data_IF_832765639410
#
_entry.id   IF_832765639410
#
_cell.length_a   1.000
_cell.length_b   1.000
_cell.length_c   1.000
_cell.angle_alpha   90.00
_cell.angle_beta   90.00
_cell.angle_gamma   90.00
#
_symmetry.space_group_name_H-M   'P 1'
#
loop_
_entity.id
_entity.type
_entity.pdbx_description
1 polymer ?
#
# COMPACT_ATOMS: atom_id res chain seq x y z
N UNK A 1 13.85 -12.28 -27.11
CA UNK A 1 13.73 -12.12 -25.53
C UNK A 1 12.51 -12.33 -24.56
N UNK A 2 12.86 -13.11 -23.29
CA UNK A 2 11.68 -13.04 -22.48
C UNK A 2 10.75 -12.04 -21.71
N UNK A 3 10.00 -11.87 -22.05
CA UNK A 3 8.93 -10.97 -21.21
C UNK A 3 8.58 -11.02 -19.90
N UNK A 4 9.31 -10.48 -18.93
CA UNK A 4 9.40 -10.90 -18.01
C UNK A 4 7.73 -10.90 -17.08
N UNK A 5 7.39 -9.75 -17.63
CA UNK A 5 5.78 -9.13 -17.02
C UNK A 5 4.98 -10.60 -17.32
N UNK A 6 5.22 -11.35 -18.32
CA UNK A 6 4.42 -12.48 -18.71
C UNK A 6 4.65 -13.57 -18.22
N UNK A 7 5.43 -13.77 -17.58
CA UNK A 7 6.43 -15.17 -16.75
C UNK A 7 4.93 -15.08 -15.56
N UNK A 8 4.36 -16.45 -15.67
CA UNK A 8 3.53 -17.12 -14.64
C UNK A 8 2.18 -17.27 -15.45
N UNK A 9 2.02 -16.58 -16.41
CA UNK A 9 0.83 -16.66 -17.21
C UNK A 9 1.02 -18.68 -18.02
N UNK A 10 -0.41 -18.94 -18.30
CA UNK A 10 -0.47 -19.91 -18.94
C UNK A 10 -0.24 -19.83 -20.57
N UNK A 11 0.20 -20.79 -21.56
CA UNK A 11 1.18 -20.03 -22.57
C UNK A 11 0.16 -19.58 -23.95
N UNK A 12 -1.21 -19.50 -23.79
CA UNK A 12 -1.83 -19.20 -24.64
C UNK A 12 -2.55 -17.90 -24.35
N UNK A 13 -2.31 -17.27 -22.76
CA UNK A 13 -2.66 -15.90 -22.65
C UNK A 13 -1.39 -15.19 -22.94
N UNK A 14 -0.19 -15.49 -22.38
CA UNK A 14 0.80 -15.41 -22.26
C UNK A 14 1.27 -14.54 -23.97
N UNK A 15 1.36 -15.62 -25.11
CA UNK A 15 1.55 -15.41 -26.44
C UNK A 15 0.16 -14.25 -27.13
N UNK A 16 -1.14 -14.21 -26.42
CA UNK A 16 -2.25 -12.86 -26.94
C UNK A 16 -1.33 -11.97 -26.00
N UNK A 17 -0.63 -11.48 -25.18
CA UNK A 17 -0.35 -10.55 -24.26
C UNK A 17 1.15 -9.97 -25.10
N UNK A 18 2.10 -11.50 -25.29
CA UNK A 18 3.05 -10.54 -26.06
C UNK A 18 2.58 -10.21 -27.36
N UNK A 19 2.07 -10.52 -27.77
CA UNK A 19 1.50 -10.12 -29.49
C UNK A 19 0.77 -8.70 -29.52
N UNK A 20 -0.08 -8.38 -28.48
CA UNK A 20 -0.79 -7.64 -28.09
C UNK A 20 -0.34 -6.26 -27.25
N UNK A 21 0.15 -6.86 -26.43
CA UNK A 21 1.11 -5.38 -25.64
C UNK A 21 0.54 -5.35 -24.69
N UNK A 22 -1.04 -6.14 -24.23
CA UNK A 22 -2.28 -5.59 -23.78
C UNK A 22 -2.42 -6.40 -22.73
N UNK A 23 -2.63 -6.14 -21.02
CA UNK A 23 -3.17 -6.88 -20.12
C UNK A 23 -4.29 -6.53 -19.58
N UNK A 24 -5.54 -7.27 -19.92
CA UNK A 24 -6.84 -7.14 -19.51
C UNK A 24 -7.48 -7.53 -18.37
N UNK A 25 -6.69 -7.13 -17.45
CA UNK A 25 -7.25 -7.67 -16.50
C UNK A 25 -8.97 -7.94 -15.95
N UNK A 26 -10.10 -7.78 -16.91
CA UNK A 26 -11.26 -7.60 -16.74
C UNK A 26 -11.63 -8.96 -17.27
N UNK A 27 -10.64 -9.42 -18.16
CA UNK A 27 -10.79 -11.10 -18.57
C UNK A 27 -10.04 -11.89 -18.60
N UNK A 28 -9.26 -11.60 -17.39
CA UNK A 28 -7.63 -12.52 -16.72
C UNK A 28 -8.73 -13.43 -15.71
N UNK A 29 -8.68 -14.56 -15.64
CA UNK A 29 -9.03 -15.51 -15.01
C UNK A 29 -7.82 -16.04 -14.11
N UNK A 30 -8.41 -16.87 -13.05
CA UNK A 30 -7.12 -17.62 -12.13
C UNK A 30 -6.45 -18.56 -12.46
N UNK A 31 -7.08 -19.58 -13.84
CA UNK A 31 -6.97 -20.61 -13.99
C UNK A 31 -5.70 -20.49 -15.48
N UNK A 32 -5.49 -18.85 -15.58
CA UNK A 32 -4.63 -17.92 -16.97
C UNK A 32 -3.30 -18.06 -15.90
N UNK A 33 -3.39 -18.52 -15.05
CA UNK A 33 -1.89 -17.68 -13.84
C UNK A 33 -1.43 -19.17 -13.56
N UNK A 34 -0.34 -19.51 -14.13
CA UNK A 34 0.08 -21.04 -13.52
C UNK A 34 1.01 -21.14 -12.52
N UNK A 35 1.58 -19.95 -12.15
CA UNK A 35 2.33 -19.92 -11.20
C UNK A 35 1.52 -19.66 -9.73
N UNK A 36 1.98 -20.44 -8.48
CA UNK A 36 1.00 -20.65 -7.41
C UNK A 36 2.49 -20.30 -6.22
N UNK A 37 1.99 -19.36 -5.47
CA UNK A 37 2.60 -19.09 -4.08
C UNK A 37 1.97 -19.16 -2.86
N UNK A 38 2.05 -19.98 -2.11
CA UNK A 38 1.64 -20.24 -1.14
C UNK A 38 1.96 -19.11 0.36
N UNK A 39 1.03 -19.16 1.53
CA UNK A 39 0.68 -18.41 2.18
C UNK A 39 2.26 -17.70 2.99
N UNK A 40 2.87 -18.96 3.20
CA UNK A 40 4.40 -18.23 4.06
C UNK A 40 5.60 -18.19 3.18
N UNK A 41 5.19 -18.45 1.98
CA UNK A 41 6.47 -17.66 1.04
C UNK A 41 6.41 -16.84 -0.34
N UNK A 42 5.31 -16.14 0.54
CA UNK A 42 4.92 -14.35 -0.52
C UNK A 42 6.26 -13.51 -0.03
N UNK A 43 7.26 -13.67 -1.07
CA UNK A 43 8.01 -12.38 -0.64
C UNK A 43 7.86 -11.98 -2.72
N UNK A 44 7.72 -10.18 -1.94
CA UNK A 44 7.31 -9.44 -3.44
C UNK A 44 8.72 -8.03 -3.16
N UNK A 45 9.00 -8.20 -3.91
CA UNK A 45 9.41 -6.31 -4.15
C UNK A 45 8.41 -5.53 -4.43
N UNK A 46 8.05 -5.01 -3.61
CA UNK A 46 6.74 -3.88 -3.19
C UNK A 46 6.76 -2.65 -3.99
N UNK A 47 7.92 -2.16 -4.26
CA UNK A 47 8.53 -1.11 -5.45
C UNK A 47 8.17 -1.39 -6.96
N UNK A 48 8.22 -2.65 -7.21
CA UNK A 48 8.03 -3.12 -8.41
C UNK A 48 6.15 -3.74 -8.63
N UNK A 49 5.33 -3.53 -7.88
CA UNK A 49 3.92 -4.26 -7.67
C UNK A 49 3.39 -2.86 -8.76
N UNK A 50 2.74 -3.55 -9.58
CA UNK A 50 2.14 -2.79 -10.53
C UNK A 50 0.38 -3.24 -10.24
N UNK A 51 -0.35 -4.71 -10.10
CA UNK A 51 -1.72 -4.91 -9.84
C UNK A 51 -1.61 -5.61 -9.22
N UNK A 52 -2.65 -5.86 -7.69
CA UNK A 52 -3.48 -6.97 -7.03
C UNK A 52 -4.20 -7.08 -7.48
N UNK A 53 -5.27 -7.87 -8.24
CA UNK A 53 -6.08 -8.37 -8.14
C UNK A 53 -7.04 -9.60 -7.58
N UNK A 54 -8.55 -8.80 -6.73
CA UNK A 54 -9.39 -9.77 -6.46
C UNK A 54 -9.71 -11.21 -6.80
N UNK A 55 -10.21 -12.13 -6.87
CA UNK A 55 -10.49 -12.92 -7.06
C UNK A 55 -11.44 -14.06 -5.59
N UNK A 56 -12.38 -14.19 -5.69
CA UNK A 56 -12.62 -14.67 -4.33
C UNK A 56 -13.32 -16.16 -4.95
N UNK A 57 -13.11 -17.57 -3.88
CA UNK A 57 -12.99 -16.86 -2.03
C UNK A 57 -11.41 -16.78 -1.96
N UNK A 58 -10.50 -15.95 -1.74
CA UNK A 58 -9.03 -16.27 -1.45
C UNK A 58 -7.97 -16.63 -2.48
N UNK A 59 -8.44 -16.14 -4.03
CA UNK A 59 -7.56 -16.19 -4.59
C UNK A 59 -7.05 -15.12 -5.14
N UNK A 60 -5.68 -14.48 -5.14
CA UNK A 60 -5.17 -12.96 -5.44
C UNK A 60 -4.51 -13.49 -6.48
N UNK A 61 -4.66 -12.33 -7.46
CA UNK A 61 -3.47 -12.75 -8.63
C UNK A 61 -2.40 -11.21 -8.56
N UNK A 62 -0.93 -11.87 -8.41
CA UNK A 62 -0.16 -10.41 -8.17
C UNK A 62 0.12 -9.87 -9.41
N UNK A 63 0.79 -9.00 -9.87
CA UNK A 63 1.78 -9.17 -11.02
C UNK A 63 2.46 -7.92 -10.43
N UNK A 64 3.89 -8.36 -10.67
CA UNK A 64 5.32 -7.24 -10.77
C UNK A 64 5.81 -7.27 -12.12
N UNK A 65 6.58 -6.01 -11.60
CA UNK A 65 7.69 -5.87 -13.12
C UNK A 65 8.41 -6.59 -13.51
N UNK A 66 9.21 -7.48 -12.28
CA UNK A 66 10.44 -8.66 -12.15
C UNK A 66 9.93 -9.68 -12.11
N UNK A 67 8.84 -10.84 -11.18
CA UNK A 67 8.52 -11.67 -11.37
C UNK A 67 7.01 -11.91 -12.16
N UNK A 68 6.60 -11.38 -12.25
CA UNK A 68 5.20 -11.34 -13.83
C UNK A 68 4.41 -11.83 -12.82
N UNK A 69 3.39 -13.04 -13.14
CA UNK A 69 2.20 -13.24 -12.29
C UNK A 69 2.45 -14.80 -11.56
N UNK A 70 1.70 -13.87 -10.59
CA UNK A 70 1.66 -15.43 -10.15
C UNK A 70 0.24 -15.17 -8.91
N UNK A 71 -0.44 -16.37 -8.41
CA UNK A 71 -1.79 -16.38 -7.80
C UNK A 71 -1.33 -16.83 -5.72
N UNK A 72 -1.71 -16.59 -5.21
CA UNK A 72 -1.70 -16.16 -3.89
C UNK A 72 -3.23 -16.64 -2.93
N UNK A 73 -3.20 -17.49 -2.04
CA UNK A 73 -4.56 -18.11 -0.93
C UNK A 73 -4.73 -16.01 0.05
N UNK A 74 -3.82 -15.48 -0.01
CA UNK A 74 -3.48 -14.10 1.05
C UNK A 74 -4.82 -13.38 -0.08
N UNK A 75 -5.98 -12.88 0.74
CA UNK A 75 -6.58 -11.73 0.19
C UNK A 75 -5.94 -10.44 0.31
N UNK A 76 -6.23 -9.09 -0.80
CA UNK A 76 -5.56 -8.37 -1.71
C UNK A 76 -5.39 -6.98 -0.52
N UNK A 77 -6.30 -7.54 0.92
CA UNK A 77 -5.73 -6.34 1.97
C UNK A 77 -4.49 -7.26 3.07
N UNK A 78 -4.39 -8.58 3.43
CA UNK A 78 -3.57 -9.02 3.86
C UNK A 78 -2.26 -9.17 2.37
N UNK A 79 -2.41 -8.80 1.61
CA UNK A 79 -0.77 -8.61 0.66
C UNK A 79 -0.70 -6.95 0.94
N UNK A 80 -1.57 -6.21 1.04
CA UNK A 80 -1.02 -4.48 1.45
C UNK A 80 -0.81 -4.25 2.75
N UNK A 81 -1.26 -5.48 3.68
CA UNK A 81 -0.69 -5.35 5.26
C UNK A 81 1.33 -6.09 5.09
N UNK A 82 1.36 -6.56 4.19
CA UNK A 82 2.50 -7.13 4.13
C UNK A 82 3.31 -5.76 3.56
N UNK A 83 2.87 -5.34 2.74
CA UNK A 83 3.48 -4.27 1.96
C UNK A 83 3.87 -3.31 2.87
N UNK A 84 2.66 -2.73 3.80
CA UNK A 84 3.23 -1.80 4.84
C UNK A 84 3.96 -2.01 5.68
N UNK A 85 4.21 -3.82 6.73
CA UNK A 85 5.14 -4.32 7.36
C UNK A 85 6.45 -4.08 6.95
N UNK A 86 6.59 -4.00 5.45
CA UNK A 86 8.11 -4.22 5.00
C UNK A 86 8.71 -2.26 4.88
N UNK A 87 7.61 -1.28 5.34
CA UNK A 87 7.43 -0.03 5.42
C UNK A 87 8.13 0.53 6.79
N UNK A 88 8.74 1.48 7.18
CA UNK A 88 8.83 2.14 8.00
C UNK A 88 7.34 3.00 8.54
N UNK A 89 6.40 2.90 7.98
CA UNK A 89 5.37 3.54 7.96
C UNK A 89 3.58 2.34 8.52
N UNK A 90 3.06 3.05 9.36
CA UNK A 90 1.80 2.41 9.62
C UNK A 90 0.58 2.51 9.06
N UNK A 91 -0.56 1.62 9.11
CA UNK A 91 -1.73 2.13 8.66
C UNK A 91 -2.20 3.90 9.33
N UNK A 92 -1.35 3.70 10.43
CA UNK A 92 -2.26 5.38 11.04
C UNK A 92 -1.68 6.04 10.08
N UNK A 93 0.05 6.55 10.14
CA UNK A 93 0.86 7.62 9.31
C UNK A 93 0.19 7.39 7.99
N UNK A 94 -0.41 6.44 7.38
CA UNK A 94 -1.02 6.69 5.84
C UNK A 94 -2.41 7.68 5.70
N UNK A 95 -3.20 7.37 7.21
CA UNK A 95 -4.85 8.20 7.71
C UNK A 95 -4.24 9.41 7.60
N UNK A 96 -3.25 9.74 8.58
CA UNK A 96 -3.04 10.92 8.96
C UNK A 96 -2.10 11.64 8.24
N UNK A 97 -1.85 11.22 6.85
CA UNK A 97 -1.16 11.82 5.81
C UNK A 97 -2.76 11.89 4.78
N UNK A 98 -3.77 11.72 4.86
CA UNK A 98 -5.02 11.84 4.22
C UNK A 98 -5.88 12.98 4.83
N UNK A 99 -5.42 13.01 6.23
CA UNK A 99 -6.32 14.27 6.79
C UNK A 99 -5.36 15.39 7.33
N UNK A 100 -4.29 15.49 7.10
CA UNK A 100 -3.39 16.71 6.95
C UNK A 100 -3.57 17.39 5.47
N UNK A 101 -3.48 16.12 4.80
CA UNK A 101 -3.95 17.10 3.25
C UNK A 101 -4.95 17.11 3.07
N UNK A 102 -5.68 17.07 3.92
CA UNK A 102 -7.28 17.32 3.53
C UNK A 102 -7.78 16.42 1.53
N UNK A 103 -7.22 15.07 1.81
CA UNK A 103 -7.53 14.23 0.63
C UNK A 103 -9.22 13.52 0.73
N UNK A 104 -9.40 12.88 -0.39
CA UNK A 104 -10.36 12.17 -0.11
C UNK A 104 -10.07 10.58 0.08
N UNK A 105 -10.94 9.98 0.20
CA UNK A 105 -10.91 8.45 0.92
C UNK A 105 -11.09 7.57 -0.70
N UNK A 106 -10.81 6.41 -0.74
CA UNK A 106 -10.11 5.50 0.42
C UNK A 106 -8.39 6.06 0.56
N UNK A 107 -7.59 5.65 1.42
CA UNK A 107 -6.20 6.00 1.72
C UNK A 107 -5.38 5.31 0.95
N UNK A 108 -4.54 6.06 0.32
CA UNK A 108 -3.33 5.21 -0.70
C UNK A 108 -2.07 5.04 -0.12
N UNK A 109 -1.22 3.94 -0.41
CA UNK A 109 -0.38 3.57 0.56
C UNK A 109 0.65 4.42 0.36
N UNK A 110 1.75 5.24 0.61
CA UNK A 110 2.69 5.72 -0.12
C UNK A 110 3.81 5.78 0.75
N UNK A 111 4.65 4.98 0.31
CA UNK A 111 6.24 5.00 1.28
C UNK A 111 7.14 5.18 0.21
N UNK A 112 8.66 6.30 0.61
CA UNK A 112 9.77 6.45 -0.77
C UNK A 112 8.90 5.71 -2.23
N UNK A 113 9.03 5.36 -2.92
CA UNK A 113 8.46 4.98 -4.41
C UNK A 113 7.63 3.79 -4.46
N UNK A 114 7.16 2.82 -3.26
CA UNK A 114 5.74 2.30 -3.63
C UNK A 114 4.58 3.81 -3.25
N UNK A 115 3.48 3.67 -3.78
CA UNK A 115 2.52 4.41 -4.60
C UNK A 115 1.33 2.84 -4.67
N UNK A 116 0.39 2.59 -4.08
CA UNK A 116 -0.60 1.73 -3.91
C UNK A 116 -2.14 2.36 -3.81
N UNK A 117 -2.63 2.31 -4.44
CA UNK A 117 -3.90 2.94 -4.97
C UNK A 117 -5.03 2.10 -4.73
N UNK A 118 -6.36 2.26 -4.12
CA UNK A 118 -7.79 1.23 -4.38
C UNK A 118 -8.29 1.43 -5.50
N UNK A 119 -8.76 0.00 -6.39
CA UNK A 119 -9.07 0.80 -7.16
C UNK A 119 -10.57 0.36 -7.14
N UNK A 120 -11.60 1.25 -7.90
CA UNK A 120 -13.09 1.45 -7.59
C UNK A 120 -13.63 0.38 -7.17
N UNK A 121 -14.22 -0.27 -6.16
CA UNK A 121 -15.33 -0.67 -5.85
C UNK A 121 -16.36 -1.43 -6.68
N UNK A 122 -16.51 -2.46 -7.31
CA UNK A 122 -18.14 -2.80 -7.62
C UNK A 122 -19.02 -2.55 -6.68
N UNK A 123 -20.25 -1.98 -7.06
CA UNK A 123 -20.88 -1.58 -6.37
C UNK A 123 -22.28 -2.74 -5.19
N UNK A 124 -21.64 -4.09 -5.48
CA UNK A 124 -22.04 -4.88 -4.55
C UNK A 124 -21.51 -5.73 -4.39
N UNK A 125 -20.09 -6.49 -4.80
CA UNK A 125 -19.03 -7.01 -3.66
C UNK A 125 -18.26 -6.22 -3.40
N UNK A 126 -17.68 -6.71 -2.12
CA UNK A 126 -16.34 -6.39 -1.41
C UNK A 126 -14.77 -6.93 -2.08
N UNK A 127 -14.90 -6.45 -3.62
CA UNK A 127 -13.56 -6.74 -4.47
C UNK A 127 -12.49 -5.75 -4.42
N UNK A 128 -12.12 -5.42 -3.47
CA UNK A 128 -11.13 -4.58 -3.68
C UNK A 128 -9.84 -4.72 -4.06
N UNK A 129 -9.45 -4.17 -5.45
CA UNK A 129 -8.16 -4.55 -6.33
C UNK A 129 -7.23 -3.15 -6.11
N UNK A 130 -5.57 -3.84 -5.74
CA UNK A 130 -5.12 -2.52 -5.67
C UNK A 130 -4.05 -2.10 -6.74
N UNK A 131 -3.76 -1.00 -7.16
CA UNK A 131 -2.62 -0.80 -8.36
C UNK A 131 -1.30 0.06 -8.21
N UNK A 132 -0.42 -0.47 -8.36
CA UNK A 132 0.94 0.39 -8.24
C UNK A 132 1.24 1.11 -9.13
N UNK A 133 0.85 1.95 -9.11
CA UNK A 133 0.81 3.75 -9.68
C UNK A 133 2.43 4.26 -10.05
N UNK A 134 3.66 3.34 -9.26
CA UNK A 134 4.69 4.36 -9.67
C UNK A 134 5.57 3.97 -10.90
N UNK A 135 4.81 3.31 -11.67
CA UNK A 135 4.91 3.11 -13.10
C UNK A 135 4.03 2.80 -14.51
N UNK A 136 3.19 3.87 -13.99
CA UNK A 136 2.33 4.21 -15.00
C UNK A 136 2.60 5.46 -15.82
N UNK A 137 2.37 5.60 -16.61
CA UNK A 137 3.08 6.68 -17.24
C UNK A 137 1.66 7.23 -18.01
N UNK A 138 1.00 7.06 -18.70
CA UNK A 138 -0.54 7.63 -18.93
C UNK A 138 -1.64 6.78 -18.52
N UNK A 139 -2.43 7.57 -18.21
CA UNK A 139 -3.99 6.94 -18.06
C UNK A 139 -5.09 7.74 -19.21
N UNK A 140 -5.72 6.32 -19.45
CA UNK A 140 -6.87 6.98 -20.52
C UNK A 140 -8.36 6.23 -20.02
N UNK A 141 -9.19 6.69 -20.61
CA UNK A 141 -10.82 5.93 -20.58
C UNK A 141 -10.46 4.55 -21.96
N UNK A 142 -10.45 3.64 -21.20
CA UNK A 142 -11.27 2.66 -21.49
C UNK A 142 -12.89 2.35 -22.35
N UNK A 143 -13.74 2.86 -21.09
CA UNK A 143 -15.10 3.19 -21.17
C UNK A 143 -14.90 3.93 -19.99
N UNK A 144 -16.85 3.91 -19.69
CA UNK A 144 -17.18 4.98 -18.31
C UNK A 144 -16.57 4.08 -17.06
N UNK A 145 -16.21 2.87 -16.97
CA UNK A 145 -16.26 2.03 -15.88
C UNK A 145 -14.74 1.11 -16.03
N UNK A 146 -14.30 1.32 -17.13
CA UNK A 146 -12.59 1.05 -17.42
C UNK A 146 -11.72 1.78 -17.55
N UNK A 147 -10.27 1.97 -17.34
CA UNK A 147 -8.78 2.84 -17.42
C UNK A 147 -8.03 1.63 -18.12
N UNK A 148 -7.65 2.39 -19.03
CA UNK A 148 -6.60 1.63 -20.00
C UNK A 148 -5.00 2.48 -19.37
N UNK A 149 -4.12 1.84 -18.58
CA UNK A 149 -2.97 2.47 -18.37
C UNK A 149 -1.85 2.37 -19.09
N UNK A 150 -0.84 3.23 -19.59
CA UNK A 150 0.43 2.67 -20.24
C UNK A 150 1.10 2.34 -19.20
N UNK A 151 2.21 1.57 -19.06
CA UNK A 151 3.22 1.54 -18.13
C UNK A 151 4.76 2.40 -18.55
N UNK A 152 5.63 2.44 -18.32
CA UNK A 152 6.70 2.87 -18.53
C UNK A 152 7.46 2.35 -19.47
N UNK A 153 7.15 0.74 -19.38
CA UNK A 153 8.31 -0.03 -20.74
C UNK A 153 7.11 -1.01 -21.86
N UNK A 154 6.36 0.79 -21.86
CA UNK A 154 5.45 0.70 -23.70
C UNK A 154 4.59 -0.54 -23.14
N UNK A 155 4.41 -1.46 -22.04
CA UNK A 155 2.64 -2.02 -22.13
C UNK A 155 1.64 -1.81 -21.16
N UNK A 156 0.63 -2.29 -21.93
CA UNK A 156 -1.07 -1.24 -21.25
C UNK A 156 -1.60 -2.60 -20.64
N UNK A 157 -2.37 -2.10 -19.42
CA UNK A 157 -3.36 -2.31 -18.31
C UNK A 157 -4.89 -2.13 -18.15
N UNK A 158 -5.73 -3.22 -18.84
CA UNK A 158 -6.62 -2.46 -18.62
C UNK A 158 -7.62 -3.45 -17.49
N UNK A 159 -7.85 -2.00 -16.44
CA UNK A 159 -8.77 -2.77 -15.43
C UNK A 159 -9.98 -1.82 -15.18
N UNK A 160 -10.88 -2.33 -13.85
CA UNK A 160 -12.42 -1.57 -13.52
C UNK A 160 -11.70 -0.56 -12.80
N UNK A 161 -12.11 0.55 -13.59
CA UNK A 161 -11.90 2.27 -13.07
C UNK A 161 -12.40 2.91 -13.61
N UNK A 162 -12.44 3.93 -12.91
CA UNK A 162 -12.86 5.29 -13.89
C UNK A 162 -11.66 5.96 -13.96
N UNK A 163 -11.14 6.80 -15.30
CA UNK A 163 -9.81 7.74 -15.75
C UNK A 163 -10.17 8.61 -14.56
N UNK A 164 -10.94 9.46 -14.53
CA UNK A 164 -10.67 10.43 -13.83
C UNK A 164 -10.60 10.40 -12.33
N UNK A 165 -11.57 9.19 -11.53
CA UNK A 165 -10.96 8.91 -9.87
C UNK A 165 -9.51 8.52 -9.75
N UNK A 166 -8.78 7.71 -11.10
CA UNK A 166 -7.25 7.44 -11.17
C UNK A 166 -6.53 8.46 -11.03
N UNK A 167 -6.66 9.43 -11.73
CA UNK A 167 -6.04 10.55 -11.96
C UNK A 167 -5.69 11.48 -10.62
N UNK A 168 -7.30 11.72 -10.16
CA UNK A 168 -7.16 12.35 -9.43
C UNK A 168 -6.53 11.60 -7.77
N UNK A 169 -6.70 10.54 -7.78
CA UNK A 169 -5.84 9.43 -7.26
C UNK A 169 -4.66 9.32 -7.22
N UNK A 170 -3.77 9.63 -8.36
CA UNK A 170 -2.62 9.69 -8.16
C UNK A 170 -2.10 10.61 -7.86
N UNK A 171 -2.56 12.03 -8.34
CA UNK A 171 -2.08 13.31 -7.94
C UNK A 171 -2.34 13.34 -6.38
N UNK A 172 -3.10 12.76 -5.57
CA UNK A 172 -3.41 13.10 -4.39
C UNK A 172 -2.07 11.91 -3.60
N UNK A 173 -1.69 10.98 -3.94
CA UNK A 173 -0.62 10.34 -3.99
C UNK A 173 0.94 10.88 -3.64
N UNK A 174 0.91 11.52 -5.29
CA UNK A 174 2.00 12.83 -5.77
C UNK A 174 2.04 13.86 -4.42
N UNK A 175 0.85 14.27 -4.11
CA UNK A 175 0.80 14.91 -2.84
C UNK A 175 1.95 14.73 -1.66
N UNK A 176 1.27 13.44 -1.18
CA UNK A 176 2.16 12.57 -0.06
C UNK A 176 2.97 12.43 -0.33
N UNK A 177 3.76 12.18 -1.59
CA UNK A 177 4.70 11.74 -1.52
C UNK A 177 6.01 12.97 -1.56
N UNK A 178 5.09 14.28 -2.01
CA UNK A 178 5.91 15.24 -2.18
C UNK A 178 5.97 16.05 -0.45
N UNK A 179 5.25 15.61 0.10
CA UNK A 179 4.90 16.21 1.85
C UNK A 179 6.07 15.21 2.11
N UNK A 180 5.96 13.82 2.34
CA UNK A 180 7.25 13.47 2.96
C UNK A 180 8.38 13.48 2.79
N UNK A 181 8.67 13.68 1.42
CA UNK A 181 9.91 14.29 0.98
C UNK A 181 10.26 15.26 1.36
N UNK A 182 9.81 16.69 1.86
CA UNK A 182 9.92 17.79 2.51
C UNK A 182 9.92 17.43 4.25
N UNK A 183 9.07 16.62 4.56
CA UNK A 183 9.48 16.47 5.83
C UNK A 183 10.72 16.01 6.15
N UNK A 184 11.21 14.81 5.00
CA UNK A 184 12.25 14.06 5.65
C UNK A 184 13.62 15.16 4.75
N UNK A 185 13.50 16.15 4.21
CA UNK A 185 14.54 17.40 4.02
C UNK A 185 14.68 18.17 5.30
N UNK A 186 13.70 18.54 6.11
CA UNK A 186 13.85 19.25 6.72
C UNK A 186 13.48 18.83 8.19
N UNK A 187 13.71 17.98 8.38
CA UNK A 187 14.30 16.53 9.53
C UNK A 187 15.73 16.70 9.36
N UNK A 188 16.39 16.38 7.94
CA UNK A 188 17.75 16.58 8.14
C UNK A 188 18.06 17.38 8.38
N UNK A 189 17.71 18.69 8.07
CA UNK A 189 18.21 19.94 8.16
C UNK A 189 19.01 20.27 9.59
N UNK A 190 17.20 19.82 10.26
CA UNK A 190 17.16 19.95 11.91
C UNK A 190 18.30 19.36 12.81
N UNK A 191 17.99 17.95 12.24
CA UNK A 191 18.93 16.71 13.67
C UNK A 191 20.05 16.85 13.14
N UNK A 192 20.89 16.82 11.39
CA UNK A 192 21.95 16.59 11.00
C UNK A 192 22.70 18.40 10.91
N UNK A 193 23.56 18.68 12.10
CA UNK A 193 24.62 19.74 11.56
C UNK A 193 25.87 18.67 11.59
N UNK A 194 26.52 18.60 10.42
CA UNK A 194 27.81 18.19 9.68
C UNK A 194 28.60 16.84 10.53
N UNK A 195 28.97 15.94 9.65
CA UNK A 195 29.79 15.03 10.22
C UNK A 195 29.35 14.07 11.24
N UNK A 196 29.68 12.75 10.09
CA UNK A 196 29.62 11.06 11.56
C UNK A 196 28.85 10.49 10.86
N UNK A 197 27.22 10.44 10.75
CA UNK A 197 25.93 9.78 10.94
C UNK A 197 26.62 8.21 9.77
N UNK A 198 27.65 7.66 9.27
CA UNK A 198 27.97 6.91 7.96
C UNK A 198 28.20 5.84 9.07
N UNK A 199 28.15 5.19 10.21
CA UNK A 199 27.67 3.70 10.80
C UNK A 199 26.65 3.56 11.92
N UNK A 200 25.93 3.19 11.95
CA UNK A 200 24.90 2.08 12.94
C UNK A 200 23.63 1.97 12.62
N UNK A 201 22.72 1.07 12.56
CA UNK A 201 23.30 -0.71 12.26
C UNK A 201 22.29 -1.49 11.70
N UNK A 202 22.43 -2.26 10.72
CA UNK A 202 21.64 -3.09 10.03
C UNK A 202 20.78 -3.95 10.52
N UNK A 203 20.32 -4.15 11.84
CA UNK A 203 19.40 -4.50 12.53
C UNK A 203 18.46 -4.20 13.67
N UNK A 204 18.62 -2.71 13.84
CA UNK A 204 17.30 -2.40 14.76
C UNK A 204 15.70 -2.52 14.68
N UNK A 205 15.47 -3.80 14.91
CA UNK A 205 13.99 -3.52 14.99
C UNK A 205 13.31 -2.05 15.87
N UNK A 206 13.25 -1.34 15.43
CA UNK A 206 13.25 0.12 15.85
C UNK A 206 11.81 0.56 15.96
N UNK A 207 10.72 -0.82 15.86
CA UNK A 207 9.31 -0.99 16.28
C UNK A 207 9.43 -1.02 17.76
N UNK A 208 10.08 -1.44 17.97
CA UNK A 208 9.78 -1.69 20.25
C UNK A 208 10.24 -0.45 20.85
N UNK A 209 11.26 -0.07 20.00
CA UNK A 209 11.64 1.57 20.68
C UNK A 209 10.91 2.76 20.27
N UNK A 210 10.52 2.53 18.85
CA UNK A 210 9.06 3.33 19.23
C UNK A 210 8.25 3.62 19.63
N UNK A 211 7.45 2.46 19.89
CA UNK A 211 6.32 2.11 20.46
C UNK A 211 6.25 2.24 22.26
N UNK A 212 7.95 2.13 22.58
CA UNK A 212 8.29 2.77 23.75
C UNK A 212 7.99 3.93 23.92
N UNK A 213 8.86 4.97 23.21
CA UNK A 213 8.73 6.20 22.41
C UNK A 213 7.52 6.79 22.86
N UNK A 214 6.78 6.44 21.94
CA UNK A 214 5.24 6.97 21.69
C UNK A 214 4.43 6.48 22.86
N UNK A 215 4.46 5.55 23.36
CA UNK A 215 4.00 5.22 25.00
C UNK A 215 4.14 6.18 25.94
N UNK A 216 5.24 6.55 26.35
CA UNK A 216 6.17 7.63 27.09
C UNK A 216 5.08 9.09 26.54
N UNK A 217 5.69 9.28 25.70
CA UNK A 217 5.13 10.40 24.89
C UNK A 217 3.46 10.73 25.18
N UNK A 218 2.70 9.78 24.81
CA UNK A 218 1.19 9.66 24.96
C UNK A 218 0.99 9.61 26.64
N UNK A 219 1.23 8.68 27.12
CA UNK A 219 1.00 8.67 28.93
C UNK A 219 1.61 10.33 29.13
N UNK A 220 2.82 10.57 29.32
CA UNK A 220 2.84 12.51 29.39
C UNK A 220 1.78 12.97 29.09
N UNK A 221 0.92 13.16 27.98
CA UNK A 221 0.11 13.84 27.69
C UNK A 221 -1.72 13.81 28.28
N UNK A 222 -1.71 12.31 28.40
CA UNK A 222 -2.68 11.62 29.37
C UNK A 222 -2.23 12.51 31.06
N UNK A 223 -1.15 12.27 31.77
CA UNK A 223 -1.13 12.86 32.61
C UNK A 223 -0.98 14.21 33.08
N UNK A 224 -0.79 15.03 31.52
CA UNK A 224 -0.75 16.36 31.82
C UNK A 224 -2.40 16.86 31.67
N UNK A 225 -3.28 16.08 31.20
CA UNK A 225 -4.44 16.21 30.82
C UNK A 225 -5.30 15.71 32.19
N UNK A 226 -4.70 15.62 33.14
CA UNK A 226 -5.11 15.04 34.48
C UNK A 226 -6.08 13.97 34.46
N UNK A 227 -5.64 12.79 33.52
CA UNK A 227 -6.61 11.90 32.91
C UNK A 227 -5.16 10.74 32.54
N UNK A 228 -4.80 10.53 33.74
CA UNK A 228 -3.57 9.46 33.74
C UNK A 228 -3.57 8.20 33.82
N UNK A 229 -3.09 7.24 32.28
CA UNK A 229 -3.27 5.64 32.02
C UNK A 229 -2.43 5.17 32.40
N UNK A 230 -2.45 3.94 32.33
CA UNK A 230 -1.33 2.91 32.41
C UNK A 230 -0.23 2.76 31.45
N UNK A 231 1.11 2.37 31.70
CA UNK A 231 1.32 2.64 30.33
C UNK A 231 0.92 0.94 29.39
N UNK A 232 0.58 0.36 29.91
CA UNK A 232 0.17 -1.13 29.12
C UNK A 232 -0.96 -0.67 28.85
N UNK A 233 -2.12 0.12 29.07
CA UNK A 233 -3.23 0.88 28.21
C UNK A 233 -2.93 1.49 27.18
N UNK A 234 -2.07 2.61 27.41
CA UNK A 234 -1.53 3.47 26.48
C UNK A 234 -0.93 2.66 25.42
N UNK A 235 0.25 1.46 25.53
CA UNK A 235 0.35 0.59 24.77
C UNK A 235 -0.36 -0.09 23.77
N UNK A 236 -1.65 -0.37 24.39
CA UNK A 236 -2.82 -1.10 23.57
C UNK A 236 -3.32 -0.26 22.99
N UNK A 237 -3.72 0.94 23.43
CA UNK A 237 -4.11 2.02 22.70
C UNK A 237 -3.52 2.62 21.55
N UNK A 238 -1.64 2.63 21.47
CA UNK A 238 -1.30 2.82 20.42
C UNK A 238 -1.02 1.59 19.32
N UNK A 239 -1.40 0.92 19.65
CA UNK A 239 -0.68 -0.72 18.96
C UNK A 239 -2.48 -0.42 17.88
N UNK A 240 -3.62 -0.19 18.76
CA UNK A 240 -4.89 -0.60 17.87
C UNK A 240 -4.99 0.68 17.04
N UNK A 241 -4.69 1.84 17.10
CA UNK A 241 -4.31 3.39 16.31
C UNK A 241 -3.47 2.73 15.48
N UNK A 242 -2.56 2.59 15.51
CA UNK A 242 -1.14 1.84 14.88
C UNK A 242 -1.84 0.95 13.36
N UNK A 243 -2.35 -0.10 14.06
CA UNK A 243 -3.43 -0.66 13.14
C UNK A 243 -4.34 -0.26 12.44
N UNK A 244 -4.79 1.43 12.82
CA UNK A 244 -6.04 1.59 12.15
C UNK A 244 -7.04 1.32 12.75
N UNK A 245 -7.40 0.45 13.60
CA UNK A 245 -8.58 0.02 14.29
C UNK A 245 -9.18 1.85 15.40
N UNK A 246 -9.98 2.38 14.47
CA UNK A 246 -10.80 3.88 15.06
C UNK A 246 -11.75 3.26 16.05
N UNK A 247 -11.52 2.53 17.21
CA UNK A 247 -12.44 2.21 18.16
C UNK A 247 -12.67 3.72 18.77
N UNK A 248 -14.01 4.44 19.08
CA UNK A 248 -14.09 4.94 19.98
C UNK A 248 -14.37 4.91 21.61
N UNK A 249 -12.93 5.01 22.16
CA UNK A 249 -12.46 5.25 23.55
C UNK A 249 -13.62 5.85 23.74
N UNK A 250 -15.15 5.30 24.50
CA UNK A 250 -15.45 6.02 25.80
C UNK A 250 -14.53 5.93 27.16
N UNK A 251 -14.15 7.01 27.13
CA UNK A 251 -13.59 7.30 28.64
C UNK A 251 -14.52 7.70 30.26
N UNK A 252 -16.00 7.21 29.74
CA UNK A 252 -16.53 7.22 30.70
C UNK A 252 -17.02 6.00 30.93
N UNK A 253 -16.49 5.48 31.48
CA UNK A 253 -17.00 4.73 32.74
C UNK A 253 -15.24 3.89 33.61
N UNK A 254 -14.94 4.61 35.01
CA UNK A 254 -14.41 3.96 35.82
C UNK A 254 -13.74 4.99 36.80
N UNK A 255 -14.58 5.38 38.41
CA UNK A 255 -14.36 5.69 39.26
C UNK A 255 -14.54 7.53 39.58
N UNK A 256 -15.63 7.47 39.94
CA UNK A 256 -15.95 8.66 41.16
C UNK A 256 -15.77 7.41 42.73
#
# INVERSE_FOLDING_TARGET
>A
MVNLLTRGLAPAVRLKIEDTGVIDFTHLKLEDVTRFIPRGEVEVDWQSLLFIKNKRPADTIVLTLYDGFFRTPLSPRELVDLAIASTDKTWHDHNTNVDILHLSGPTPVVSGNLQLLVTEQPARKNHTSWVGVQSIERVNAASEKKVRVQLKNGMEMIFRDRAVRLRKKMAEAQRIKYYLIREHEDLRRHFAPDEGAAQIVDDFDGHESRLQRSVRLVSACFTMCNHPLSPEHVRKVILNVQQGRREVFNFEDEHY
#
